data_IF_087690015931
#
_entry.id   IF_087690015931
#
_cell.length_a   1.000
_cell.length_b   1.000
_cell.length_c   1.000
_cell.angle_alpha   90.00
_cell.angle_beta   90.00
_cell.angle_gamma   90.00
#
_symmetry.space_group_name_H-M   'P 1'
#
loop_
_entity.id
_entity.type
_entity.pdbx_description
1 polymer ?
#
# COMPACT_ATOMS: atom_id res chain seq x y z
N UNK A 1 -4.34 -14.45 17.47
CA UNK A 1 -5.05 -14.45 15.95
C UNK A 1 -3.98 -13.77 14.80
N UNK A 2 -3.49 -12.97 15.38
CA UNK A 2 -2.15 -12.20 13.94
C UNK A 2 -1.33 -13.06 14.01
N UNK A 3 -0.57 -13.50 14.92
CA UNK A 3 0.47 -14.47 15.20
C UNK A 3 0.39 -15.96 14.94
N UNK A 4 -1.28 -16.59 14.45
CA UNK A 4 -1.26 -17.90 14.14
C UNK A 4 -1.67 -17.72 12.57
N UNK A 5 -1.85 -16.62 12.26
CA UNK A 5 -1.77 -16.47 10.39
C UNK A 5 -0.23 -16.26 9.86
N UNK A 6 0.66 -15.55 10.17
CA UNK A 6 1.86 -15.36 9.71
C UNK A 6 2.41 -16.56 9.90
N UNK A 7 2.61 -17.44 11.38
CA UNK A 7 3.19 -18.53 11.50
C UNK A 7 2.83 -19.63 10.69
N UNK A 8 1.47 -19.50 10.29
CA UNK A 8 0.90 -20.77 9.11
C UNK A 8 1.17 -20.45 7.55
N UNK A 9 2.05 -19.61 7.35
CA UNK A 9 2.66 -19.57 6.19
C UNK A 9 4.25 -20.34 6.08
N UNK A 10 4.52 -20.89 5.13
CA UNK A 10 6.06 -22.10 5.26
C UNK A 10 6.58 -20.99 4.50
N UNK A 11 8.22 -20.87 4.54
CA UNK A 11 9.07 -20.36 3.52
C UNK A 11 8.90 -19.59 2.02
N UNK A 12 8.31 -20.95 1.72
CA UNK A 12 7.92 -21.14 0.08
C UNK A 12 6.85 -20.69 -0.21
N UNK A 13 5.73 -20.57 0.73
CA UNK A 13 4.38 -19.45 0.18
C UNK A 13 5.15 -18.27 0.82
N UNK A 14 5.54 -17.93 1.59
CA UNK A 14 6.23 -16.79 1.74
C UNK A 14 6.76 -16.16 0.59
N UNK A 15 7.62 -16.71 0.05
CA UNK A 15 8.78 -16.18 -0.78
C UNK A 15 7.49 -16.05 -2.69
N UNK A 16 6.57 -17.03 -2.31
CA UNK A 16 5.70 -16.74 -3.93
C UNK A 16 4.58 -15.25 -3.47
N UNK A 17 4.56 -15.23 -2.23
CA UNK A 17 3.72 -13.92 -1.81
C UNK A 17 4.58 -12.39 -1.91
N UNK A 18 5.88 -12.60 -1.65
CA UNK A 18 6.93 -11.80 -1.97
C UNK A 18 6.86 -11.31 -3.77
N UNK A 19 7.17 -12.44 -4.36
CA UNK A 19 7.14 -12.17 -5.90
C UNK A 19 5.48 -11.79 -6.48
N UNK A 20 4.72 -12.22 -5.91
CA UNK A 20 3.23 -11.71 -6.78
C UNK A 20 2.98 -10.50 -6.27
N UNK A 21 3.64 -9.81 -5.18
CA UNK A 21 3.86 -7.82 -4.49
C UNK A 21 4.23 -7.66 -5.36
N UNK A 22 5.80 -8.20 -5.71
CA UNK A 22 6.48 -7.25 -6.35
C UNK A 22 6.09 -7.39 -8.10
N UNK A 23 5.49 -7.86 -8.81
CA UNK A 23 4.51 -7.75 -10.39
C UNK A 23 3.85 -6.81 -9.64
N UNK A 24 2.98 -6.93 -8.58
CA UNK A 24 1.90 -6.32 -8.62
C UNK A 24 2.19 -4.48 -8.39
N UNK A 25 3.38 -4.63 -7.76
CA UNK A 25 4.13 -2.84 -8.03
C UNK A 25 4.33 -2.49 -8.95
N UNK A 26 4.99 -3.18 -9.74
CA UNK A 26 6.02 -3.17 -11.21
C UNK A 26 4.32 -2.34 -11.73
N UNK A 27 3.48 -3.07 -11.87
CA UNK A 27 2.36 -2.80 -12.24
C UNK A 27 1.48 -1.62 -12.04
N UNK A 28 1.59 -1.39 -10.93
CA UNK A 28 1.12 -0.22 -10.39
C UNK A 28 2.11 1.35 -10.54
N UNK A 29 3.20 0.94 -10.65
CA UNK A 29 3.86 1.97 -11.80
C UNK A 29 3.92 2.04 -13.21
N UNK A 30 3.32 0.98 -14.05
CA UNK A 30 3.11 1.30 -15.43
C UNK A 30 1.87 1.75 -15.38
N UNK A 31 0.96 2.11 -14.59
CA UNK A 31 -0.71 2.36 -14.39
C UNK A 31 -0.17 3.65 -14.24
N UNK A 32 0.52 4.50 -12.89
CA UNK A 32 1.01 5.34 -13.03
C UNK A 32 1.18 6.24 -14.25
N UNK A 33 1.73 5.86 -14.69
CA UNK A 33 2.63 6.15 -16.13
C UNK A 33 1.59 6.47 -16.86
N UNK A 34 1.13 5.69 -17.72
CA UNK A 34 0.69 5.34 -18.97
C UNK A 34 -1.09 5.07 -18.88
N UNK A 35 -1.12 4.60 -17.60
CA UNK A 35 -2.80 3.79 -17.37
C UNK A 35 -3.50 4.58 -17.84
N UNK A 36 -4.46 4.43 -18.38
CA UNK A 36 -5.57 5.39 -18.58
C UNK A 36 -7.18 4.66 -17.88
N UNK A 37 -7.11 3.93 -17.28
CA UNK A 37 -8.27 3.00 -16.43
C UNK A 37 -8.22 3.64 -15.49
N UNK A 38 -9.28 4.01 -14.89
CA UNK A 38 -9.05 4.61 -13.50
C UNK A 38 -9.19 3.93 -12.38
N UNK A 39 -9.69 3.03 -12.33
CA UNK A 39 -10.45 1.65 -11.45
C UNK A 39 -9.06 0.58 -11.21
N UNK A 40 -8.20 0.17 -12.29
CA UNK A 40 -6.87 -0.51 -12.43
C UNK A 40 -5.88 0.30 -11.65
N UNK A 41 -5.73 1.84 -12.13
CA UNK A 41 -4.88 2.96 -11.32
C UNK A 41 -5.04 2.63 -9.95
N UNK A 42 -5.98 2.66 -9.40
CA UNK A 42 -6.38 2.74 -8.04
C UNK A 42 -6.51 1.78 -7.56
N UNK A 43 -6.72 0.40 -8.37
CA UNK A 43 -6.78 -0.82 -7.43
C UNK A 43 -4.93 -1.04 -7.03
N UNK A 44 -4.12 -1.32 -8.02
CA UNK A 44 -2.62 -1.64 -8.23
C UNK A 44 -2.47 -0.60 -7.16
N UNK A 45 -2.35 0.59 -7.49
CA UNK A 45 -1.96 1.48 -6.81
C UNK A 45 -2.14 1.84 -4.94
N UNK A 46 -3.50 1.37 -4.73
CA UNK A 46 -3.81 0.86 -3.45
C UNK A 46 -3.54 -0.28 -3.00
N UNK A 47 -2.85 -1.49 -3.47
CA UNK A 47 -2.76 -2.59 -2.57
C UNK A 47 -1.03 -2.17 -2.60
N UNK A 48 -0.23 -1.19 -3.50
CA UNK A 48 0.83 -0.96 -3.06
C UNK A 48 0.97 -0.27 -1.64
N UNK A 49 0.55 1.06 -1.49
CA UNK A 49 0.40 2.03 -0.79
C UNK A 49 -0.25 1.67 0.52
N UNK A 50 -1.12 0.41 0.40
CA UNK A 50 -1.98 -0.08 1.36
C UNK A 50 -0.57 -1.17 2.38
N UNK A 51 0.01 -1.80 1.61
CA UNK A 51 0.85 -2.82 2.10
C UNK A 51 2.10 -1.75 2.83
N UNK A 52 2.55 -0.46 2.15
CA UNK A 52 3.02 0.25 2.73
C UNK A 52 3.05 0.96 4.25
N UNK A 53 1.46 0.93 4.44
CA UNK A 53 1.20 1.77 5.43
C UNK A 53 1.00 0.64 6.89
N UNK A 54 0.84 -0.57 6.38
CA UNK A 54 0.92 -1.59 7.06
C UNK A 54 2.35 -1.85 7.65
N UNK A 55 3.11 -2.21 6.83
CA UNK A 55 4.51 -2.58 7.13
C UNK A 55 5.15 -1.03 8.07
N UNK A 56 4.35 -0.01 7.84
CA UNK A 56 5.21 1.63 8.44
C UNK A 56 4.61 1.20 10.29
N UNK A 57 3.35 0.91 9.92
CA UNK A 57 2.72 0.39 11.73
C UNK A 57 3.64 -0.76 12.15
N UNK A 58 4.00 -1.73 11.44
CA UNK A 58 4.74 -2.85 12.17
C UNK A 58 5.59 -2.23 12.53
N UNK A 59 6.76 -1.74 11.97
CA UNK A 59 7.80 -1.01 12.44
C UNK A 59 8.12 0.30 13.05
N UNK A 60 7.11 0.83 13.44
CA UNK A 60 6.66 2.31 14.00
C UNK A 60 7.65 3.48 13.66
N UNK A 61 7.66 3.27 12.40
CA UNK A 61 8.22 4.21 11.20
C UNK A 61 7.43 5.98 12.08
N UNK A 62 8.31 7.06 12.00
CA UNK A 62 8.06 8.10 12.35
C UNK A 62 6.91 8.98 11.49
N UNK A 63 5.61 9.31 11.57
CA UNK A 63 5.32 9.90 10.67
C UNK A 63 5.44 10.98 10.06
N UNK A 64 6.54 11.73 10.81
CA UNK A 64 6.39 12.88 10.33
C UNK A 64 7.67 13.39 9.10
N UNK A 65 8.69 11.52 8.84
CA UNK A 65 9.22 11.73 7.83
C UNK A 65 8.57 12.22 6.39
N UNK A 66 9.43 12.48 5.53
CA UNK A 66 9.27 12.98 4.15
C UNK A 66 8.37 12.05 3.10
N UNK A 67 8.78 11.30 3.33
CA UNK A 67 8.69 10.39 2.30
C UNK A 67 7.35 9.70 2.86
N UNK A 68 7.34 9.46 4.49
CA UNK A 68 5.93 9.47 5.02
C UNK A 68 4.55 9.93 4.72
N UNK A 69 4.66 11.51 4.73
CA UNK A 69 3.86 12.56 4.40
C UNK A 69 3.60 12.27 2.78
N UNK A 70 4.65 12.25 1.72
CA UNK A 70 4.52 11.59 0.28
C UNK A 70 3.52 11.07 0.58
N UNK A 71 3.67 9.68 0.81
CA UNK A 71 2.80 8.50 0.67
C UNK A 71 1.58 8.70 1.41
N UNK A 72 0.81 9.48 2.75
CA UNK A 72 -0.08 9.21 3.40
C UNK A 72 -0.60 11.07 2.08
N UNK A 73 0.25 11.84 1.52
CA UNK A 73 -0.76 12.30 0.27
C UNK A 73 -1.39 11.97 -0.94
N UNK A 74 -0.86 10.74 -1.04
CA UNK A 74 -0.86 9.38 -1.86
C UNK A 74 -2.46 8.94 -1.62
N UNK A 75 -2.55 8.79 -0.56
CA UNK A 75 -3.47 8.04 0.02
C UNK A 75 -4.55 8.80 0.13
N UNK A 76 -4.65 10.24 0.08
CA UNK A 76 -5.45 10.86 0.34
C UNK A 76 -6.30 11.05 -0.98
N UNK A 77 -4.90 11.58 -2.03
CA UNK A 77 -5.18 11.26 -3.35
C UNK A 77 -5.85 10.38 -4.18
N UNK A 78 -5.60 9.27 -3.75
CA UNK A 78 -5.91 7.67 -3.87
C UNK A 78 -7.56 7.63 -3.55
N UNK A 79 -8.27 7.85 -2.50
CA UNK A 79 -9.15 7.75 -2.06
C UNK A 79 -10.89 9.00 -2.44
N UNK A 80 -9.81 10.21 -2.75
CA UNK A 80 -10.58 10.92 -3.70
C UNK A 80 -10.83 10.64 -5.46
N UNK A 81 -9.78 9.52 -5.89
CA UNK A 81 -9.90 9.36 -7.01
C UNK A 81 -10.75 7.89 -7.77
N UNK A 82 -10.94 7.50 -6.26
CA UNK A 82 -11.80 6.22 -6.26
C UNK A 82 -12.87 6.57 -6.98
N UNK A 83 -13.83 5.74 -7.43
CA UNK A 83 -14.99 5.73 -8.24
C UNK A 83 -14.94 6.72 -9.39
N UNK A 84 -14.01 7.80 -9.49
CA UNK A 84 -13.87 8.81 -10.74
C UNK A 84 -13.80 8.20 -12.15
N UNK A 85 -14.69 7.96 -13.27
CA UNK A 85 -14.43 7.66 -14.35
C UNK A 85 -12.82 8.19 -15.44
N UNK A 86 -12.41 9.45 -15.12
CA UNK A 86 -11.02 9.97 -15.52
C UNK A 86 -10.44 10.53 -14.37
N UNK A 87 -8.88 9.72 -14.65
CA UNK A 87 -7.47 10.25 -13.79
C UNK A 87 -7.44 11.67 -13.63
N UNK A 88 -7.69 12.55 -12.93
CA UNK A 88 -7.23 13.78 -12.55
C UNK A 88 -5.80 13.95 -12.36
N UNK A 89 -5.07 14.70 -13.15
CA UNK A 89 -4.05 15.06 -13.86
C UNK A 89 -2.88 15.00 -12.26
N UNK A 90 -3.81 16.14 -11.15
CA UNK A 90 -2.94 16.48 -10.03
C UNK A 90 -2.78 15.59 -8.98
N UNK A 91 -4.36 14.30 -8.97
CA UNK A 91 -4.22 12.88 -8.25
C UNK A 91 -3.07 11.90 -8.77
N UNK A 92 -2.93 11.91 -10.18
CA UNK A 92 -2.09 11.07 -10.91
C UNK A 92 -0.51 11.25 -10.02
N UNK A 93 -0.28 12.70 -10.45
CA UNK A 93 1.35 13.05 -10.05
C UNK A 93 1.06 12.84 -8.82
N UNK A 94 0.53 13.34 -7.63
CA UNK A 94 0.66 13.05 -5.46
C UNK A 94 0.28 11.73 -5.86
N UNK A 95 -0.05 10.53 -6.54
CA UNK A 95 -0.02 9.21 -6.23
C UNK A 95 1.22 8.56 -6.63
N UNK A 96 1.82 9.07 -8.29
CA UNK A 96 3.10 8.61 -8.55
C UNK A 96 4.43 9.48 -7.74
N UNK A 97 3.93 10.12 -6.98
CA UNK A 97 5.51 10.20 -6.06
C UNK A 97 4.84 9.45 -4.74
N UNK A 98 3.76 9.33 -4.51
CA UNK A 98 3.97 8.57 -3.29
C UNK A 98 4.08 7.00 -4.03
N UNK A 99 4.10 6.14 -4.80
CA UNK A 99 4.96 5.44 -5.03
C UNK A 99 6.08 5.36 -4.95
N UNK A 100 6.87 6.40 -5.48
CA UNK A 100 8.14 6.49 -5.35
C UNK A 100 8.62 6.78 -4.06
N UNK A 101 8.08 7.65 -3.26
CA UNK A 101 7.99 7.78 -1.75
C UNK A 101 8.08 6.03 -1.34
N UNK A 102 7.12 5.62 -1.68
CA UNK A 102 6.72 3.59 -0.59
C UNK A 102 7.98 3.26 -1.43
N UNK A 103 8.68 3.34 -2.46
CA UNK A 103 9.46 2.52 -2.94
C UNK A 103 10.93 2.75 -2.27
N UNK A 104 10.87 4.10 -1.68
CA UNK A 104 12.09 4.47 -0.89
C UNK A 104 12.06 3.84 0.45
N UNK A 105 10.95 3.93 1.33
CA UNK A 105 11.10 3.29 2.44
C UNK A 105 10.28 1.47 2.23
N UNK A 106 10.43 1.43 1.37
CA UNK A 106 10.20 -0.47 1.21
C UNK A 106 12.15 -0.85 1.39
N UNK A 107 12.38 -0.25 0.43
CA UNK A 107 13.69 -0.12 0.44
C UNK A 107 14.76 -0.24 2.39
N UNK A 108 14.28 0.22 3.01
CA UNK A 108 14.65 0.62 4.30
C UNK A 108 14.23 -0.35 4.84
N UNK A 109 13.04 -0.82 4.91
CA UNK A 109 11.81 -1.43 5.87
C UNK A 109 12.70 -3.02 5.83
N UNK A 110 12.47 -3.76 7.20
CA UNK A 110 12.91 -4.75 6.86
C UNK A 110 11.52 -5.77 6.43
N UNK A 111 12.17 -6.59 5.61
CA UNK A 111 11.65 -7.77 4.53
C UNK A 111 10.48 -8.33 5.08
N UNK A 112 10.80 -9.09 6.31
CA UNK A 112 9.70 -9.62 7.17
C UNK A 112 8.48 -8.80 7.34
N UNK A 113 8.59 -7.25 7.89
CA UNK A 113 7.47 -6.28 7.79
C UNK A 113 6.86 -6.25 6.65
N UNK A 114 7.47 -6.29 5.25
CA UNK A 114 6.92 -5.94 4.19
C UNK A 114 6.07 -7.41 3.44
N UNK A 115 6.90 -8.37 4.33
CA UNK A 115 5.66 -9.80 3.88
C UNK A 115 4.46 -9.69 4.61
N UNK A 116 4.82 -9.50 6.09
CA UNK A 116 3.55 -9.61 7.19
C UNK A 116 2.54 -8.44 6.66
N UNK A 117 2.87 -7.69 5.99
CA UNK A 117 2.03 -6.46 5.31
C UNK A 117 1.50 -7.13 3.80
N UNK A 118 1.92 -7.59 3.26
CA UNK A 118 1.47 -8.55 2.31
C UNK A 118 0.50 -9.32 2.09
N UNK A 119 0.73 -10.48 3.27
CA UNK A 119 -0.10 -11.15 3.68
C UNK A 119 -1.35 -10.81 4.55
N UNK A 120 -1.16 -9.61 5.11
CA UNK A 120 -2.48 -9.03 5.89
C UNK A 120 -3.38 -8.55 5.00
N UNK A 121 -2.92 -7.64 3.75
CA UNK A 121 -3.40 -7.30 2.53
C UNK A 121 -4.45 -8.92 1.80
N UNK A 122 -3.51 -9.49 1.66
CA UNK A 122 -4.05 -10.80 0.65
C UNK A 122 -5.20 -11.28 1.54
N UNK A 123 -4.86 -11.17 2.77
CA UNK A 123 -6.25 -11.91 4.04
C UNK A 123 -7.56 -10.89 3.93
N UNK A 124 -7.07 -9.68 3.64
CA UNK A 124 -8.35 -9.07 3.78
C UNK A 124 -8.93 -8.56 2.19
N UNK A 125 -8.19 -9.24 1.32
CA UNK A 125 -8.71 -9.44 -0.12
C UNK A 125 -9.25 -10.88 -0.03
N UNK A 126 -8.91 -11.58 0.26
CA UNK A 126 -9.89 -12.71 0.06
C UNK A 126 -10.93 -12.99 1.25
N UNK A 127 -11.06 -12.13 1.76
CA UNK A 127 -12.64 -11.51 2.73
C UNK A 127 -13.41 -10.85 1.50
N UNK A 128 -12.69 -10.22 0.50
CA UNK A 128 -13.64 -9.33 -0.13
C UNK A 128 -13.79 -8.36 0.22
N UNK A 129 -12.77 -7.35 0.99
CA UNK A 129 -13.04 -6.55 1.43
C UNK A 129 -11.69 -5.81 2.03
N UNK A 130 -11.26 -4.63 0.78
CA UNK A 130 -9.87 -3.65 0.94
C UNK A 130 -10.72 -2.50 0.54
N UNK A 131 -11.92 -1.67 0.70
CA UNK A 131 -12.20 -0.65 0.95
C UNK A 131 -12.49 0.52 1.35
N UNK A 132 -11.97 1.40 1.02
CA UNK A 132 -12.56 2.88 2.00
C UNK A 132 -12.48 2.83 3.12
N UNK A 133 -13.02 2.32 4.35
CA UNK A 133 -13.62 2.17 5.70
C UNK A 133 -12.15 1.52 6.04
N UNK A 134 -11.62 0.39 5.71
CA UNK A 134 -10.39 -0.17 6.18
C UNK A 134 -8.96 0.51 5.50
N UNK A 135 -8.98 1.07 4.42
CA UNK A 135 -7.84 2.14 4.01
C UNK A 135 -7.42 3.11 5.02
N UNK A 136 -8.89 3.85 5.15
CA UNK A 136 -9.00 5.30 6.01
C UNK A 136 -8.87 4.82 7.23
N UNK A 137 -9.66 3.76 7.90
CA UNK A 137 -8.75 3.34 9.61
C UNK A 137 -7.17 2.94 9.47
N UNK A 138 -6.49 2.29 8.10
CA UNK A 138 -4.97 1.77 8.29
C UNK A 138 -4.39 3.67 8.35
N UNK A 139 -4.85 4.15 7.65
CA UNK A 139 -4.21 6.04 7.10
C UNK A 139 -4.67 6.10 8.98
N UNK A 140 -5.64 6.53 9.52
CA UNK A 140 -5.76 7.28 10.53
C UNK A 140 -4.91 6.74 11.58
N UNK A 141 -4.53 5.51 11.67
CA UNK A 141 -4.02 4.87 12.56
C UNK A 141 -2.10 5.13 12.54
N UNK A 142 -1.62 5.17 11.20
CA UNK A 142 -0.59 5.64 10.63
C UNK A 142 -0.38 7.23 11.45
N UNK A 143 -1.43 7.90 11.04
CA UNK A 143 -1.39 9.35 11.64
C UNK A 143 -1.29 9.52 13.01
N UNK A 144 -2.19 8.65 13.28
CA UNK A 144 -1.95 8.60 15.15
C UNK A 144 -0.89 8.14 15.99
N UNK A 145 -0.43 7.45 14.74
CA UNK A 145 1.29 7.33 15.48
C UNK A 145 1.86 8.26 15.63
N UNK A 146 1.31 9.67 15.56
CA UNK A 146 2.05 11.10 15.28
C UNK A 146 1.70 11.12 16.80
N UNK A 147 1.22 11.19 17.66
CA UNK A 147 0.83 11.14 19.24
C UNK A 147 1.24 11.09 19.79
#
# INVERSE_FOLDING_TARGET
VKRRRFAGCSPVERAIIAQQWEDTAVRARIHALIGQDSDQFVSAAGRVLFVVLGALLIEQIAPDMVEVRIVRGACNALIEQAGEPRIDPQRRASIRAGLEAAGQLLAVLPRKARVDAVIDLRDKLDRGDVWASDYQALLGRVEGSAA
#
